data_IF_538471663663
#
_entry.id   IF_538471663663
#
_cell.length_a   1.000
_cell.length_b   1.000
_cell.length_c   1.000
_cell.angle_alpha   90.00
_cell.angle_beta   90.00
_cell.angle_gamma   90.00
#
_symmetry.space_group_name_H-M   'P 1'
#
loop_
_entity.id
_entity.type
_entity.pdbx_description
1 polymer ?
#
# COMPACT_ATOMS: atom_id res chain seq x y z
N UNK A 1 30.70 -11.53 -7.22
CA UNK A 1 29.81 -12.19 -5.76
C UNK A 1 28.54 -12.23 -6.60
N UNK A 2 27.74 -12.89 -6.90
CA UNK A 2 26.40 -13.74 -7.16
C UNK A 2 25.78 -13.28 -6.33
N UNK A 3 25.43 -11.74 -6.01
CA UNK A 3 24.30 -11.76 -4.51
C UNK A 3 23.48 -11.71 -5.40
N UNK A 4 22.48 -11.93 -4.25
CA UNK A 4 20.59 -12.05 -4.49
C UNK A 4 20.35 -10.93 -5.53
N UNK A 5 19.74 -11.08 -6.78
CA UNK A 5 19.83 -10.42 -7.63
C UNK A 5 18.34 -9.85 -8.00
N UNK A 6 17.80 -8.78 -9.16
CA UNK A 6 16.94 -9.02 -9.36
C UNK A 6 16.25 -10.24 -10.08
N UNK A 7 16.94 -11.12 -10.87
CA UNK A 7 16.75 -12.16 -11.59
C UNK A 7 16.03 -13.54 -10.27
N UNK A 8 16.45 -13.59 -8.98
CA UNK A 8 16.63 -14.78 -7.91
C UNK A 8 15.14 -14.00 -7.31
N UNK A 9 14.73 -12.73 -7.44
CA UNK A 9 13.66 -12.27 -6.70
C UNK A 9 12.63 -12.17 -8.10
N UNK A 10 12.41 -12.03 -8.71
CA UNK A 10 11.91 -12.59 -10.00
C UNK A 10 11.40 -13.70 -9.76
N UNK A 11 12.25 -14.69 -9.78
CA UNK A 11 12.24 -16.62 -9.49
C UNK A 11 10.71 -16.48 -8.08
N UNK A 12 11.12 -15.84 -6.97
CA UNK A 12 10.62 -16.02 -5.91
C UNK A 12 8.90 -15.08 -6.55
N UNK A 13 9.03 -13.75 -6.88
CA UNK A 13 7.64 -13.58 -7.01
C UNK A 13 7.09 -14.28 -7.80
N UNK A 14 7.34 -15.01 -9.20
CA UNK A 14 6.98 -15.96 -10.03
C UNK A 14 6.37 -16.94 -8.83
N UNK A 15 6.89 -17.66 -8.11
CA UNK A 15 6.32 -18.57 -7.27
C UNK A 15 5.28 -18.47 -6.78
N UNK A 16 5.23 -17.36 -5.62
CA UNK A 16 4.50 -16.50 -4.56
C UNK A 16 3.13 -16.35 -6.14
N UNK A 17 3.35 -15.76 -6.96
CA UNK A 17 2.07 -15.76 -8.30
C UNK A 17 1.90 -16.92 -8.56
N UNK A 18 2.17 -17.95 -8.35
CA UNK A 18 1.71 -19.37 -8.86
C UNK A 18 0.62 -20.05 -7.66
N UNK A 19 1.37 -19.41 -6.18
CA UNK A 19 0.42 -19.96 -5.40
C UNK A 19 -1.13 -19.32 -4.81
N UNK A 20 -1.17 -17.84 -5.07
CA UNK A 20 -1.27 -16.91 -4.79
C UNK A 20 -2.66 -16.33 -6.26
N UNK A 21 -1.94 -16.90 -7.19
CA UNK A 21 -2.82 -16.38 -8.59
C UNK A 21 -2.24 -14.74 -8.86
N UNK A 22 -2.27 -14.83 -10.41
CA UNK A 22 -2.02 -13.44 -10.64
C UNK A 22 -3.06 -12.42 -10.72
N UNK A 23 -4.17 -12.54 -10.08
CA UNK A 23 -5.10 -12.15 -9.81
C UNK A 23 -4.98 -11.11 -8.43
N UNK A 24 -4.22 -11.75 -7.23
CA UNK A 24 -4.78 -11.61 -6.08
C UNK A 24 -4.07 -10.58 -5.41
N UNK A 25 -2.54 -10.24 -6.19
CA UNK A 25 -1.30 -9.52 -5.69
C UNK A 25 -1.94 -8.01 -6.63
N UNK A 26 -2.87 -7.70 -7.06
CA UNK A 26 -3.53 -6.14 -7.58
C UNK A 26 -4.66 -6.11 -6.49
N UNK A 27 -5.22 -7.02 -5.77
CA UNK A 27 -6.27 -6.73 -4.93
C UNK A 27 -5.72 -6.53 -3.59
N UNK A 28 -4.63 -7.02 -3.75
CA UNK A 28 -3.94 -6.66 -2.16
C UNK A 28 -3.48 -5.35 -2.18
N UNK A 29 -2.62 -5.40 -2.97
CA UNK A 29 -2.05 -4.00 -3.08
C UNK A 29 -2.57 -3.08 -3.47
N UNK A 30 -4.00 -2.90 -4.27
CA UNK A 30 -5.07 -1.46 -3.94
C UNK A 30 -5.56 -1.28 -2.49
N UNK A 31 -5.65 -2.59 -1.52
CA UNK A 31 -6.16 -1.84 -0.72
C UNK A 31 -5.07 -1.54 0.08
N UNK A 32 -3.84 -1.86 0.34
CA UNK A 32 -2.54 -1.93 0.88
C UNK A 32 -2.30 0.11 0.74
N UNK A 33 -2.19 -0.01 -0.71
CA UNK A 33 -1.45 1.01 -1.39
C UNK A 33 -3.01 2.26 -0.47
N UNK A 34 -4.18 2.27 -0.54
CA UNK A 34 -5.23 2.76 -0.09
C UNK A 34 -5.00 3.33 1.49
N UNK A 35 -4.21 2.10 2.10
CA UNK A 35 -4.32 2.13 3.52
C UNK A 35 -2.95 3.11 3.63
N UNK A 36 -1.88 2.73 2.79
CA UNK A 36 -0.68 3.40 2.93
C UNK A 36 -1.14 4.84 2.40
N UNK A 37 -1.97 5.79 1.51
CA UNK A 37 -2.25 6.59 1.31
C UNK A 37 -2.87 7.52 2.07
N UNK A 38 -3.56 6.55 3.00
CA UNK A 38 -4.78 7.49 3.72
C UNK A 38 -3.40 7.66 5.01
N UNK A 39 -2.90 6.94 5.46
CA UNK A 39 -1.85 6.88 6.69
C UNK A 39 -0.93 8.08 6.08
N UNK A 40 -0.78 8.00 5.12
CA UNK A 40 0.52 9.19 4.50
C UNK A 40 -0.23 10.55 4.81
N UNK A 41 -1.40 10.91 4.34
CA UNK A 41 -2.34 12.04 4.18
C UNK A 41 -2.79 12.51 5.52
N UNK A 42 -3.03 11.66 6.52
CA UNK A 42 -3.07 11.58 7.98
C UNK A 42 -1.91 11.95 8.69
N UNK A 43 -0.74 11.52 8.25
CA UNK A 43 0.48 12.02 8.95
C UNK A 43 1.06 13.29 8.11
N UNK A 44 0.98 14.11 7.06
CA UNK A 44 1.01 15.18 6.31
C UNK A 44 -0.29 16.17 6.95
N UNK A 45 -0.82 15.72 7.61
CA UNK A 45 -2.00 16.94 8.13
C UNK A 45 -3.14 17.29 7.26
N UNK A 46 -3.24 16.84 6.02
CA UNK A 46 -3.59 16.66 5.11
C UNK A 46 -5.55 16.03 5.15
N UNK A 47 -5.50 15.59 6.24
CA UNK A 47 -6.80 15.33 6.69
C UNK A 47 -7.12 15.96 8.17
N UNK A 48 -7.07 17.65 7.80
CA UNK A 48 -8.07 18.31 8.50
C UNK A 48 -9.30 18.39 8.40
N UNK A 49 -9.65 17.64 9.29
CA UNK A 49 -11.38 17.72 9.84
C UNK A 49 -11.74 19.00 9.99
N UNK A 50 -12.15 19.49 8.66
CA UNK A 50 -12.91 20.69 9.04
C UNK A 50 -14.13 20.64 10.19
N UNK A 51 -13.55 21.18 11.33
CA UNK A 51 -14.57 20.87 12.23
C UNK A 51 -15.30 21.44 11.76
N UNK A 52 -16.81 21.61 11.75
CA UNK A 52 -17.90 22.51 11.53
C UNK A 52 -17.67 23.72 12.66
N UNK A 53 -17.91 24.99 12.78
CA UNK A 53 -17.23 26.24 13.16
C UNK A 53 -18.60 25.94 14.54
N UNK A 54 -17.58 25.19 15.52
CA UNK A 54 -18.26 25.54 16.70
C UNK A 54 -18.66 26.87 17.41
N UNK A 55 -20.61 26.94 16.97
CA UNK A 55 -20.64 27.70 16.98
C UNK A 55 -20.67 28.18 18.89
N UNK A 56 -19.93 29.13 19.31
CA UNK A 56 -19.99 29.75 20.68
C UNK A 56 -21.59 30.22 20.97
N UNK A 57 -22.15 30.11 21.25
CA UNK A 57 -23.25 30.87 22.32
C UNK A 57 -22.87 31.71 22.72
#
# INVERSE_FOLDING_TARGET
MFGFGTPELIIIAAIVMLVFGVGKLPQIGTSFGKAISNFRKAADGKDTVELPPQKES
#
